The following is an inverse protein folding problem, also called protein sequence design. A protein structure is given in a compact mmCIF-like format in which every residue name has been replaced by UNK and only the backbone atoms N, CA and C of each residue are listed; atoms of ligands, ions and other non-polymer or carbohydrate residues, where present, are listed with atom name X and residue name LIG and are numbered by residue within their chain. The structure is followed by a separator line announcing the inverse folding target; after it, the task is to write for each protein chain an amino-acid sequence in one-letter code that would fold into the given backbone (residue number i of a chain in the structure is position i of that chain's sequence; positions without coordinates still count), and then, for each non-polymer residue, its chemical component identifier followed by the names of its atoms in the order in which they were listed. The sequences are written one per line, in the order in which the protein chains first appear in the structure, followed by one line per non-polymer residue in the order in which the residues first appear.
data_IF_652420978285
#
_entry.id   IF_652420978285
#
_cell.length_a   1.000
_cell.length_b   1.000
_cell.length_c   1.000
_cell.angle_alpha   90.00
_cell.angle_beta   90.00
_cell.angle_gamma   90.00
#
_symmetry.space_group_name_H-M   'P 1'
#
loop_
_entity.id
_entity.type
_entity.pdbx_description
1 polymer ?
#
# COMPACT_ATOMS: atom_id res chain seq x y z
N UNK A 1 13.50 22.87 -2.31
CA UNK A 1 13.83 21.97 -3.37
C UNK A 1 13.08 20.84 -3.40
N UNK A 2 12.55 20.45 -4.42
CA UNK A 2 11.78 18.99 -4.45
C UNK A 2 12.32 18.18 -5.50
N UNK A 3 12.57 16.66 -4.73
CA UNK A 3 13.31 15.69 -5.52
C UNK A 3 11.77 14.33 -6.00
N UNK A 4 11.76 14.16 -6.72
CA UNK A 4 10.84 12.99 -7.01
C UNK A 4 11.73 11.65 -7.68
N UNK A 5 10.98 10.64 -7.68
CA UNK A 5 11.46 8.95 -7.50
C UNK A 5 10.51 8.41 -8.22
N UNK A 6 10.71 7.39 -8.97
CA UNK A 6 9.66 6.30 -9.35
C UNK A 6 10.19 5.11 -8.88
N UNK A 7 9.43 4.26 -8.27
CA UNK A 7 9.69 3.10 -7.07
C UNK A 7 8.55 2.21 -6.97
N UNK A 8 8.68 0.93 -7.34
CA UNK A 8 7.59 -0.01 -7.18
C UNK A 8 6.81 -0.18 -5.64
N UNK A 9 5.46 -0.32 -5.74
CA UNK A 9 5.35 -0.78 -4.30
C UNK A 9 5.80 -1.75 -3.60
N UNK A 10 6.15 -2.57 -4.45
CA UNK A 10 6.78 -4.07 -3.87
C UNK A 10 8.10 -3.78 -3.53
N UNK A 11 8.77 -2.53 -3.79
CA UNK A 11 10.17 -2.00 -3.58
C UNK A 11 10.30 -0.44 -2.19
N UNK A 12 9.37 -0.13 -1.93
CA UNK A 12 8.78 1.09 -0.98
C UNK A 12 8.99 0.55 0.26
N UNK A 13 9.92 1.27 0.89
CA UNK A 13 9.74 0.55 2.89
C UNK A 13 8.77 1.26 3.65
N UNK A 14 7.92 0.46 3.54
CA UNK A 14 6.89 0.90 4.87
C UNK A 14 7.32 0.90 6.31
N UNK A 15 7.05 2.30 7.08
CA UNK A 15 7.24 2.35 7.99
C UNK A 15 6.17 2.48 9.31
N UNK A 16 6.18 2.22 10.75
CA UNK A 16 5.60 2.09 11.54
C UNK A 16 4.47 1.32 11.48
N UNK A 17 2.98 1.52 11.82
CA UNK A 17 2.01 1.11 11.57
C UNK A 17 1.82 0.30 10.64
N UNK A 18 2.32 0.88 9.05
CA UNK A 18 2.16 0.57 8.06
C UNK A 18 2.60 -0.48 7.65
N UNK A 19 3.64 -0.30 7.93
CA UNK A 19 5.07 -2.04 7.86
C UNK A 19 4.05 -3.24 8.26
N UNK A 20 3.30 -3.44 9.40
CA UNK A 20 2.48 -4.35 9.48
C UNK A 20 1.47 -4.90 9.30
N UNK A 21 1.05 -4.05 8.28
CA UNK A 21 -0.04 -4.37 7.42
C UNK A 21 0.71 -4.86 6.31
N UNK A 22 1.37 -4.08 5.65
CA UNK A 22 2.07 -4.34 4.27
C UNK A 22 3.01 -5.80 4.20
N UNK A 23 3.35 -6.23 5.63
CA UNK A 23 4.19 -7.75 5.61
C UNK A 23 3.02 -8.52 5.70
N UNK A 24 2.05 -8.35 5.35
CA UNK A 24 0.98 -9.20 5.22
C UNK A 24 0.62 -9.50 3.60
N UNK A 25 0.79 -8.84 3.28
CA UNK A 25 0.49 -8.43 1.56
C UNK A 25 1.44 -9.30 0.71
N UNK A 26 1.52 -10.31 -0.14
CA UNK A 26 2.15 -10.38 -0.91
C UNK A 26 2.25 -9.60 -2.25
N UNK A 27 3.80 -10.27 -2.93
CA UNK A 27 4.24 -8.96 -4.03
C UNK A 27 3.19 -8.77 -4.50
N UNK A 28 2.68 -9.84 -5.50
CA UNK A 28 0.90 -9.77 -6.51
C UNK A 28 0.52 -8.95 -5.46
N UNK A 29 0.22 -9.16 -4.40
CA UNK A 29 -1.18 -7.92 -3.95
C UNK A 29 -0.86 -6.33 -3.97
N UNK A 30 0.56 -6.36 -3.56
CA UNK A 30 1.18 -4.92 -3.76
C UNK A 30 1.11 -4.77 -5.40
N UNK A 31 1.51 -5.30 -5.85
CA UNK A 31 1.32 -4.64 -7.61
C UNK A 31 -0.06 -4.40 -7.94
N UNK A 32 -0.88 -5.24 -7.27
CA UNK A 32 -2.29 -4.55 -7.70
C UNK A 32 -2.83 -3.48 -6.93
N UNK A 33 -2.67 -3.23 -5.75
CA UNK A 33 -2.58 -2.01 -5.01
C UNK A 33 -1.97 -1.24 -5.78
N UNK A 34 -1.08 -1.12 -6.44
CA UNK A 34 -0.29 -0.90 -6.81
C UNK A 34 -0.62 0.01 -8.35
N UNK A 35 -1.18 -1.09 -8.93
CA UNK A 35 -2.27 -0.55 -10.25
C UNK A 35 -3.65 0.13 -9.78
N UNK A 36 -4.43 -0.21 -9.06
CA UNK A 36 -5.33 0.96 -8.37
C UNK A 36 -5.06 2.42 -7.99
N UNK A 37 -4.15 2.15 -7.66
CA UNK A 37 -3.10 3.74 -6.73
C UNK A 37 -2.88 4.78 -8.23
N UNK A 38 -2.13 4.08 -9.48
CA UNK A 38 -1.79 4.49 -10.71
C UNK A 38 -3.19 4.85 -11.64
N UNK A 39 -4.28 4.09 -11.00
CA UNK A 39 -5.78 4.63 -11.89
C UNK A 39 -6.70 6.16 -11.23
N UNK A 40 -6.43 6.07 -9.74
CA UNK A 40 -7.05 6.88 -8.79
C UNK A 40 -6.17 8.06 -8.41
N UNK A 41 -4.93 7.97 -8.38
CA UNK A 41 -3.91 9.10 -8.04
C UNK A 41 -2.55 9.21 -9.21
N UNK A 42 -3.39 9.53 -10.49
CA UNK A 42 -2.22 9.26 -11.57
C UNK A 42 -1.25 10.08 -11.63
N UNK A 43 -1.89 11.40 -10.66
CA UNK A 43 0.05 12.19 -10.40
C UNK A 43 0.52 11.98 -8.98
N UNK A 44 0.36 10.56 -8.83
CA UNK A 44 0.99 9.82 -7.60
C UNK A 44 0.47 10.23 -6.23
N UNK A 45 1.46 9.91 -5.13
CA UNK A 45 1.09 10.62 -3.64
C UNK A 45 2.60 10.33 -3.42
N UNK A 46 2.96 11.32 -2.51
CA UNK A 46 4.13 11.37 -1.68
C UNK A 46 4.29 10.32 -0.76
N UNK A 47 5.70 9.88 -0.84
CA UNK A 47 5.73 8.47 0.23
C UNK A 47 4.86 8.76 1.88
N UNK A 48 4.60 9.66 2.71
CA UNK A 48 3.89 10.36 3.74
C UNK A 48 2.44 9.76 3.45
N UNK A 49 1.76 10.15 2.59
CA UNK A 49 0.59 9.98 1.88
C UNK A 49 0.41 8.59 1.50
N UNK A 50 1.20 7.84 0.71
CA UNK A 50 1.23 6.24 0.81
C UNK A 50 1.34 5.40 2.01
N UNK A 51 2.28 5.88 2.65
CA UNK A 51 2.80 5.08 3.98
C UNK A 51 1.32 5.53 5.15
N UNK A 52 0.76 6.84 5.33
CA UNK A 52 -0.27 6.51 6.26
C UNK A 52 -1.04 5.80 4.91
N UNK A 53 -2.00 5.93 4.22
CA UNK A 53 -3.18 4.58 3.56
C UNK A 53 -2.71 3.28 4.26
N UNK A 54 -1.60 3.05 4.34
CA UNK A 54 -1.69 1.89 4.53
C UNK A 54 -1.77 1.60 6.26
N UNK A 55 -1.26 2.70 6.89
CA UNK A 55 -1.55 2.55 8.08
C UNK A 55 -2.79 2.76 8.90
N UNK A 56 -3.88 3.78 8.10
CA UNK A 56 -4.58 4.17 8.56
C UNK A 56 -5.86 3.89 8.20
N UNK A 57 -5.75 3.55 6.67
CA UNK A 57 -6.61 3.06 5.89
C UNK A 57 -6.69 1.68 5.30
N UNK A 58 -6.14 0.36 6.41
CA UNK A 58 -5.78 -0.63 5.70
C UNK A 58 -7.05 -1.38 4.68
N UNK A 59 -8.23 -1.28 5.14
CA UNK A 59 -9.90 -2.27 4.49
C UNK A 59 -9.75 -1.18 3.45
N UNK A 60 -9.29 0.04 3.53
CA UNK A 60 -9.37 0.47 1.73
C UNK A 60 -8.66 -0.27 0.86
N UNK A 61 -7.33 -0.56 1.22
CA UNK A 61 -6.78 -1.45 0.17
C UNK A 61 -6.91 -2.36 0.60
N UNK A 62 -7.60 -3.63 1.36
CA UNK A 62 -8.16 -4.79 1.41
C UNK A 62 -9.49 -4.86 0.01
N UNK A 63 -10.48 -3.89 0.55
CA UNK A 63 -11.62 -3.90 -0.58
C UNK A 63 -11.36 -3.49 -1.89
N UNK A 64 -10.13 -2.98 -2.29
CA UNK A 64 -9.40 -2.94 -3.72
C UNK A 64 -9.01 -4.66 -4.34
N UNK A 65 -8.62 -5.07 -3.04
CA UNK A 65 -7.96 -6.23 -3.74
C UNK A 65 -9.01 -7.64 -3.79
N UNK A 66 -10.73 -6.69 -3.11
CA UNK A 66 -11.22 -7.86 -2.60
C UNK A 66 -11.22 -8.82 -1.72
N UNK A 67 -10.49 -8.14 -0.66
CA UNK A 67 -10.09 -9.32 0.44
C UNK A 67 -10.45 -9.09 2.16
N UNK A 68 -10.92 -9.68 2.71
CA UNK A 68 -11.20 -9.59 4.36
C UNK A 68 -9.87 -8.75 4.78
N UNK A 69 -10.01 -7.65 5.97
CA UNK A 69 -9.10 -7.18 6.59
C UNK A 69 -8.54 -7.82 7.77
N UNK A 70 -9.51 -8.61 8.65
CA UNK A 70 -9.17 -9.62 9.57
C UNK A 70 -8.68 -10.42 9.18
N UNK A 71 -8.87 -11.37 7.99
CA UNK A 71 -7.95 -12.61 6.82
C UNK A 71 -7.04 -12.03 6.50
N UNK A 72 -6.51 -11.24 6.67
CA UNK A 72 -5.62 -10.62 5.71
C UNK A 72 -4.52 -10.64 7.08
N UNK A 73 -4.78 -9.65 8.36
CA UNK A 73 -3.98 -9.38 9.84
C UNK A 73 -4.04 -10.83 10.17
N UNK A 74 -4.45 -11.78 10.14
CA UNK A 74 -4.47 -13.45 10.35
C UNK A 74 -3.18 -13.89 9.58
N UNK A 75 -3.08 -14.01 8.64
CA UNK A 75 -1.90 -14.38 8.05
C UNK A 75 -0.95 -14.47 8.80
N UNK A 76 0.34 -15.77 8.55
CA UNK A 76 1.86 -16.02 9.04
C UNK A 76 2.64 -14.83 8.32
#
# INVERSE_FOLDING_TARGET
MKIYREESLSGFEFWSGAKDFAEKLTDNELDQVENCLEEIYPDGMDETELNDLFRFDPETVCDWLGLDYDEVMERD
#
